data_IF_650789471911
#
_entry.id   IF_650789471911
#
_cell.length_a   1.000
_cell.length_b   1.000
_cell.length_c   1.000
_cell.angle_alpha   90.00
_cell.angle_beta   90.00
_cell.angle_gamma   90.00
#
_symmetry.space_group_name_H-M   'P 1'
#
loop_
_entity.id
_entity.type
_entity.pdbx_description
1 polymer ?
#
# COMPACT_ATOMS: atom_id res chain seq x y z
N UNK A 1 43.38 -12.00 53.84
CA UNK A 1 42.34 -13.12 53.52
C UNK A 1 41.77 -11.75 53.45
N UNK A 2 41.21 -10.24 53.71
CA UNK A 2 40.15 -9.62 53.44
C UNK A 2 40.31 -9.12 52.18
N UNK A 3 41.34 -8.45 51.86
CA UNK A 3 41.65 -7.63 50.66
C UNK A 3 40.67 -8.70 49.35
N UNK A 4 40.87 -9.94 49.22
CA UNK A 4 40.44 -11.28 48.16
C UNK A 4 38.86 -10.67 47.86
N UNK A 5 38.35 -10.82 49.17
CA UNK A 5 36.85 -10.91 49.08
C UNK A 5 36.07 -9.65 49.19
N UNK A 6 37.05 -8.64 49.05
CA UNK A 6 36.61 -7.47 48.44
C UNK A 6 37.20 -7.47 46.94
N UNK A 7 38.41 -8.12 46.43
CA UNK A 7 38.05 -8.34 44.63
C UNK A 7 37.18 -9.08 44.38
N UNK A 8 36.38 -10.15 44.69
CA UNK A 8 35.34 -11.11 43.98
C UNK A 8 34.19 -10.42 44.55
N UNK A 9 33.38 -9.05 45.57
CA UNK A 9 32.57 -8.56 44.99
C UNK A 9 33.01 -7.60 44.20
N UNK A 10 33.61 -6.67 44.21
CA UNK A 10 33.88 -6.05 42.91
C UNK A 10 33.51 -6.06 41.59
N UNK A 11 34.45 -7.61 41.41
CA UNK A 11 34.33 -8.66 40.07
C UNK A 11 32.89 -8.54 39.96
N UNK A 12 31.90 -9.39 40.82
CA UNK A 12 30.53 -9.49 40.92
C UNK A 12 29.37 -8.40 40.72
N UNK A 13 29.98 -7.20 41.33
CA UNK A 13 29.18 -6.00 40.83
C UNK A 13 29.51 -5.25 39.34
N UNK A 14 31.07 -5.55 38.79
CA UNK A 14 30.86 -5.16 37.67
C UNK A 14 30.23 -6.15 36.63
N UNK A 15 30.51 -7.53 36.88
CA UNK A 15 29.64 -8.45 36.20
C UNK A 15 28.46 -7.97 36.43
N UNK A 16 27.81 -7.71 37.12
CA UNK A 16 25.88 -7.25 37.34
C UNK A 16 25.93 -6.16 36.51
N UNK A 17 26.72 -4.95 36.58
CA UNK A 17 26.47 -3.91 35.70
C UNK A 17 26.80 -4.29 34.46
N UNK A 18 27.63 -4.76 34.11
CA UNK A 18 28.07 -5.53 32.43
C UNK A 18 26.56 -5.77 31.83
N UNK A 19 25.86 -6.93 32.58
CA UNK A 19 24.43 -7.37 32.16
C UNK A 19 23.46 -6.59 31.98
N UNK A 20 23.15 -5.88 32.96
CA UNK A 20 22.24 -5.10 32.63
C UNK A 20 22.71 -4.18 31.33
N UNK A 21 23.89 -3.60 31.16
CA UNK A 21 23.78 -2.41 30.26
C UNK A 21 24.12 -3.35 28.89
N UNK A 22 24.34 -4.80 28.92
CA UNK A 22 24.10 -5.18 27.58
C UNK A 22 22.64 -5.70 27.36
N UNK A 23 21.69 -5.89 28.59
CA UNK A 23 20.52 -6.12 27.96
C UNK A 23 19.58 -5.01 27.74
N UNK A 24 19.98 -3.79 27.97
CA UNK A 24 19.45 -2.06 27.40
C UNK A 24 19.87 -2.41 26.11
N UNK A 25 21.00 -2.63 26.16
CA UNK A 25 21.65 -2.27 24.38
C UNK A 25 21.04 -3.46 23.68
N UNK A 26 20.98 -4.48 24.24
CA UNK A 26 19.74 -5.71 23.19
C UNK A 26 18.08 -4.99 23.01
N UNK A 27 18.02 -4.73 23.85
CA UNK A 27 16.57 -4.47 24.11
C UNK A 27 15.97 -2.70 23.24
N UNK A 28 17.51 -1.98 23.19
CA UNK A 28 17.36 -0.66 22.43
C UNK A 28 17.61 -1.40 20.76
N UNK A 29 18.59 -2.17 20.26
CA UNK A 29 18.96 -2.35 18.88
C UNK A 29 17.57 -2.99 18.64
N UNK A 30 16.55 -3.52 19.61
CA UNK A 30 15.27 -4.80 19.10
C UNK A 30 14.36 -3.85 18.66
N UNK A 31 14.16 -2.14 19.53
CA UNK A 31 13.37 -1.59 19.65
C UNK A 31 13.65 -0.53 17.87
N UNK A 32 14.88 -0.58 17.92
CA UNK A 32 15.05 0.33 16.50
C UNK A 32 14.98 -0.94 15.12
N UNK A 33 15.13 -2.34 15.40
CA UNK A 33 14.62 -2.98 14.22
C UNK A 33 13.30 -2.81 14.05
N UNK A 34 12.43 -2.74 15.21
CA UNK A 34 10.84 -2.70 14.82
C UNK A 34 10.23 -1.31 14.33
N UNK A 35 11.18 -0.16 14.60
CA UNK A 35 10.71 1.08 14.24
C UNK A 35 10.85 0.94 12.70
N UNK A 36 11.71 0.03 11.92
CA UNK A 36 11.87 0.42 10.50
C UNK A 36 10.88 -0.57 9.57
N UNK A 37 10.13 -1.29 10.17
CA UNK A 37 8.87 -1.47 9.02
C UNK A 37 8.03 -0.36 8.50
N UNK A 38 8.27 -0.94 7.25
CA UNK A 38 7.41 -0.26 6.60
C UNK A 38 5.67 -0.44 6.31
N UNK A 39 5.22 0.97 6.10
CA UNK A 39 3.32 0.26 6.72
C UNK A 39 3.02 -0.24 4.95
N UNK A 40 2.58 -1.54 5.21
CA UNK A 40 1.92 -2.21 4.52
C UNK A 40 1.27 -1.62 3.52
N UNK A 41 1.66 -0.90 2.42
CA UNK A 41 1.24 -0.28 1.13
C UNK A 41 -0.14 -1.27 0.48
N UNK A 42 -1.13 -1.22 1.17
CA UNK A 42 -2.59 -2.48 0.52
C UNK A 42 -2.51 -1.48 -0.67
N UNK A 43 -3.02 -2.14 -1.54
CA UNK A 43 -3.85 -1.28 -2.85
C UNK A 43 -4.79 -1.23 -2.43
N UNK A 44 -5.57 0.08 -2.55
CA UNK A 44 -6.34 0.44 -2.35
C UNK A 44 -7.72 -0.32 -3.08
N UNK A 45 -8.41 -0.96 -1.98
CA UNK A 45 -9.67 -1.71 -1.93
C UNK A 45 -11.30 -1.29 -2.19
N UNK A 46 -11.81 -1.78 -2.76
CA UNK A 46 -13.23 -1.38 -2.87
C UNK A 46 -14.55 -2.63 -2.96
N UNK A 47 -15.34 -2.97 -1.81
CA UNK A 47 -16.74 -3.74 -2.72
C UNK A 47 -17.29 -2.74 -3.76
N UNK A 48 -17.59 -3.61 -4.82
CA UNK A 48 -18.92 -2.78 -5.38
C UNK A 48 -19.45 -3.57 -5.80
N UNK A 49 -20.96 -3.68 -5.68
CA UNK A 49 -21.77 -4.47 -6.03
C UNK A 49 -21.11 -5.83 -4.82
N UNK A 50 -21.40 -7.35 -5.69
CA UNK A 50 -20.78 -8.03 -4.83
C UNK A 50 -19.33 -8.44 -4.98
N UNK A 51 -18.85 -7.46 -5.60
CA UNK A 51 -17.08 -8.04 -5.71
C UNK A 51 -16.29 -7.11 -5.20
N UNK A 52 -15.24 -7.66 -5.33
CA UNK A 52 -14.13 -6.66 -4.30
C UNK A 52 -12.94 -6.60 -5.57
N UNK A 53 -13.18 -5.23 -5.93
CA UNK A 53 -12.34 -4.18 -6.53
C UNK A 53 -11.08 -3.55 -5.92
N UNK A 54 -9.83 -3.99 -6.40
CA UNK A 54 -8.62 -3.13 -5.55
C UNK A 54 -7.84 -2.51 -7.00
N UNK A 55 -7.17 -1.50 -6.74
CA UNK A 55 -6.48 -0.87 -7.60
C UNK A 55 -5.00 -1.60 -7.79
N UNK A 56 -4.79 -2.30 -8.36
CA UNK A 56 -3.19 -3.08 -8.88
C UNK A 56 -2.43 -2.06 -9.39
N UNK A 57 -2.71 -1.31 -10.11
CA UNK A 57 -1.57 0.19 -10.89
C UNK A 57 -2.62 1.29 -11.31
N UNK A 58 -2.05 2.47 -10.94
CA UNK A 58 -2.46 3.81 -11.18
C UNK A 58 -1.36 4.17 -12.01
N UNK A 59 -1.77 5.25 -13.21
CA UNK A 59 -0.52 5.85 -14.10
C UNK A 59 -1.13 7.29 -14.52
N UNK A 60 -0.96 8.51 -14.04
CA UNK A 60 -1.20 9.63 -14.97
C UNK A 60 -0.58 9.75 -16.01
N UNK A 61 -1.40 10.19 -17.14
CA UNK A 61 -0.95 10.45 -18.55
C UNK A 61 -0.23 11.39 -18.60
N UNK A 62 1.06 11.52 -19.07
CA UNK A 62 1.80 12.81 -19.18
C UNK A 62 0.99 13.99 -20.30
N UNK A 63 0.69 13.50 -21.40
CA UNK A 63 -0.20 14.63 -22.11
C UNK A 63 -1.14 14.83 -21.69
N UNK A 64 -2.15 14.64 -21.08
CA UNK A 64 -3.51 14.90 -20.35
C UNK A 64 -3.64 14.48 -19.23
N UNK A 65 -3.27 15.15 -18.05
CA UNK A 65 -3.22 15.23 -16.92
C UNK A 65 -4.95 14.76 -16.23
N UNK A 66 -6.09 14.79 -16.26
CA UNK A 66 -7.23 14.05 -16.20
C UNK A 66 -7.45 12.56 -16.99
N UNK A 67 -6.28 11.95 -17.92
CA UNK A 67 -6.69 10.95 -17.74
C UNK A 67 -5.23 9.62 -16.89
N UNK A 68 -5.57 8.26 -17.20
CA UNK A 68 -5.45 7.83 -16.00
C UNK A 68 -5.08 6.63 -16.60
N UNK A 69 -4.60 5.63 -16.29
CA UNK A 69 -4.12 4.13 -17.25
C UNK A 69 -4.44 3.49 -15.15
N UNK A 70 -4.97 2.33 -15.83
CA UNK A 70 -5.53 1.96 -14.73
C UNK A 70 -5.57 0.60 -14.78
N UNK A 71 -4.85 -0.32 -13.92
CA UNK A 71 -4.75 -1.97 -14.01
C UNK A 71 -5.72 -2.34 -12.42
N UNK A 72 -7.02 -2.70 -12.74
CA UNK A 72 -7.73 -3.30 -11.42
C UNK A 72 -7.42 -5.20 -11.29
N UNK A 73 -7.75 -5.26 -9.99
CA UNK A 73 -7.80 -6.82 -9.31
C UNK A 73 -9.43 -6.62 -9.22
N UNK A 74 -10.19 -7.91 -9.48
CA UNK A 74 -11.04 -8.02 -8.74
C UNK A 74 -11.49 -10.06 -8.62
N UNK A 75 -11.46 -9.66 -7.31
CA UNK A 75 -11.50 -10.76 -6.26
C UNK A 75 -10.49 -11.76 -6.26
N UNK A 76 -9.65 -10.86 -6.20
CA UNK A 76 -7.65 -11.43 -6.24
C UNK A 76 -7.12 -11.39 -8.03
N UNK A 77 -8.34 -11.56 -8.68
CA UNK A 77 -7.57 -11.56 -10.60
C UNK A 77 -7.64 -10.50 -11.02
N UNK A 78 -5.88 -10.46 -11.37
CA UNK A 78 -5.70 -9.13 -11.97
C UNK A 78 -6.41 -8.60 -13.44
N UNK A 79 -6.97 -7.73 -13.80
CA UNK A 79 -8.08 -7.40 -15.13
C UNK A 79 -6.86 -6.24 -16.14
N UNK A 80 -7.31 -6.58 -17.30
CA UNK A 80 -6.14 -5.62 -18.29
C UNK A 80 -6.37 -4.31 -17.77
N UNK A 81 -5.30 -3.40 -18.36
CA UNK A 81 -4.55 -2.28 -18.35
C UNK A 81 -6.16 -1.32 -18.95
N UNK A 82 -6.71 -0.31 -18.33
CA UNK A 82 -8.02 0.49 -18.91
C UNK A 82 -7.53 2.45 -18.85
N UNK A 83 -8.39 3.12 -19.47
CA UNK A 83 -7.80 4.50 -19.81
C UNK A 83 -8.82 4.86 -19.05
N UNK A 84 -8.87 5.97 -18.01
CA UNK A 84 -10.01 6.51 -17.29
C UNK A 84 -9.61 8.02 -17.31
N UNK A 85 -11.13 8.49 -18.18
CA UNK A 85 -10.77 9.93 -18.48
C UNK A 85 -11.91 10.83 -16.92
N UNK A 86 -11.33 11.49 -15.70
CA UNK A 86 -11.78 12.05 -14.75
C UNK A 86 -12.08 13.48 -14.99
N UNK A 87 -12.25 14.35 -16.43
CA UNK A 87 -12.44 15.23 -16.42
C UNK A 87 -13.86 15.63 -16.26
N UNK A 88 -14.70 14.99 -17.38
CA UNK A 88 -15.80 15.11 -17.75
C UNK A 88 -16.42 13.78 -17.14
N UNK A 89 -17.24 14.28 -15.58
CA UNK A 89 -17.68 13.55 -14.67
C UNK A 89 -18.81 12.13 -15.60
N UNK A 90 -18.84 11.85 -16.42
CA UNK A 90 -20.27 11.15 -17.24
C UNK A 90 -19.25 10.43 -18.25
N UNK A 91 -17.95 10.35 -19.10
CA UNK A 91 -17.64 9.51 -19.88
C UNK A 91 -16.21 8.78 -19.58
N UNK A 92 -16.88 7.74 -19.33
CA UNK A 92 -15.82 6.61 -19.44
C UNK A 92 -15.35 5.95 -20.43
N UNK A 93 -14.06 5.82 -21.16
CA UNK A 93 -13.70 5.62 -22.77
C UNK A 93 -12.71 4.43 -21.80
N UNK A 94 -13.83 3.47 -21.82
CA UNK A 94 -12.57 1.96 -21.49
C UNK A 94 -12.20 1.18 -22.65
N UNK A 95 -11.20 1.02 -23.05
CA UNK A 95 -10.45 0.45 -24.11
C UNK A 95 -9.66 1.70 -25.17
N UNK A 96 -8.40 0.96 -25.76
CA UNK A 96 -7.91 2.33 -26.32
C UNK A 96 -8.49 2.51 -27.83
N UNK A 97 -10.27 2.60 -27.84
CA UNK A 97 -10.82 2.56 -28.94
C UNK A 97 -11.27 3.99 -28.10
N UNK A 98 -11.65 4.98 -29.06
CA UNK A 98 -12.45 6.18 -28.33
C UNK A 98 -14.09 6.11 -29.00
N UNK A 99 -14.53 4.99 -28.78
CA UNK A 99 -15.65 5.11 -28.56
C UNK A 99 -16.94 5.09 -27.62
N UNK A 100 -17.83 5.91 -28.21
CA UNK A 100 -18.92 5.65 -26.78
C UNK A 100 -19.40 4.50 -26.21
N UNK A 101 -19.50 3.98 -25.11
CA UNK A 101 -20.31 2.64 -24.84
C UNK A 101 -21.89 3.12 -24.77
N UNK A 102 -22.12 2.95 -26.27
CA UNK A 102 -23.06 1.67 -26.25
C UNK A 102 -23.54 0.64 -26.15
N UNK A 103 -24.37 0.39 -25.19
CA UNK A 103 -25.11 -0.55 -24.68
C UNK A 103 -25.57 -1.97 -25.76
N UNK A 104 -24.62 -3.12 -25.33
CA UNK A 104 -24.61 -4.73 -25.60
C UNK A 104 -23.55 -5.10 -27.31
N UNK A 105 -23.13 -5.95 -26.51
CA UNK A 105 -21.84 -6.91 -26.79
C UNK A 105 -20.65 -6.36 -27.56
N UNK A 106 -20.19 -6.76 -26.54
CA UNK A 106 -18.16 -6.73 -26.19
C UNK A 106 -18.31 -6.84 -24.82
N UNK A 107 -17.06 -7.75 -24.63
CA UNK A 107 -16.27 -8.14 -23.28
C UNK A 107 -15.45 -6.82 -22.87
N UNK A 108 -16.32 -5.45 -22.44
CA UNK A 108 -15.90 -3.86 -21.50
C UNK A 108 -15.36 -4.86 -19.98
N UNK A 109 -14.29 -4.38 -19.22
CA UNK A 109 -13.80 -5.31 -18.18
C UNK A 109 -14.36 -4.55 -17.08
N UNK A 110 -14.67 -3.48 -16.71
CA UNK A 110 -14.74 -1.99 -16.03
C UNK A 110 -16.63 -1.94 -15.96
N UNK A 111 -17.61 -2.76 -15.72
CA UNK A 111 -18.96 -2.69 -16.20
C UNK A 111 -19.41 -1.41 -15.02
N UNK A 112 -19.08 -0.70 -13.98
CA UNK A 112 -19.47 0.16 -12.86
C UNK A 112 -19.17 1.22 -13.34
N UNK A 113 -19.65 2.47 -13.49
CA UNK A 113 -19.87 3.74 -13.10
C UNK A 113 -19.73 3.89 -11.80
N UNK A 114 -19.92 2.94 -11.19
CA UNK A 114 -19.36 3.73 -9.52
C UNK A 114 -18.10 3.03 -9.54
N UNK A 115 -17.31 2.27 -9.92
CA UNK A 115 -16.14 1.83 -10.08
C UNK A 115 -15.16 3.46 -10.90
N UNK A 116 -15.71 3.70 -11.77
CA UNK A 116 -15.23 4.86 -12.62
C UNK A 116 -15.09 6.11 -11.32
N UNK A 117 -16.39 5.93 -11.02
CA UNK A 117 -16.24 7.60 -10.03
C UNK A 117 -15.83 7.88 -8.80
N UNK A 118 -15.88 6.25 -8.11
CA UNK A 118 -14.49 5.75 -6.69
C UNK A 118 -12.74 5.83 -7.24
N UNK A 119 -12.68 5.75 -8.42
CA UNK A 119 -11.18 6.07 -8.91
C UNK A 119 -10.74 7.04 -8.95
N UNK A 120 -11.74 7.95 -9.68
CA UNK A 120 -11.95 9.25 -10.45
C UNK A 120 -11.28 10.33 -8.77
N UNK A 121 -12.33 9.90 -7.65
CA UNK A 121 -12.16 10.57 -6.57
C UNK A 121 -11.64 10.14 -5.69
N UNK A 122 -10.32 8.96 -5.59
CA UNK A 122 -9.70 8.77 -4.85
C UNK A 122 -8.42 9.66 -5.72
N UNK A 123 -8.21 10.11 -6.90
CA UNK A 123 -6.86 9.81 -7.76
C UNK A 123 -6.82 11.73 -7.27
N UNK A 124 -8.37 12.20 -7.17
CA UNK A 124 -8.59 13.65 -7.28
C UNK A 124 -8.14 14.20 -5.23
N UNK A 125 -8.25 13.26 -4.39
CA UNK A 125 -8.06 13.54 -3.04
C UNK A 125 -6.60 13.44 -3.01
N UNK A 126 -5.76 12.51 -3.93
CA UNK A 126 -3.88 12.32 -3.82
C UNK A 126 -3.07 13.74 -4.36
#
# INVERSE_FOLDING_TARGET
MKKFREYLSLKQKFRSISIRVLVMLLGVRLLFWLAIVPPANAAPCRMIGTQTVCISEIKRSAKYPWEYRVTLSRDGVKQPQEILNCRDAKQFSLQGNRRPVNSEAGAVLFQTKETGEWICRLVKRN
#
